data_IF_540634446322
#
_entry.id   IF_540634446322
#
_cell.length_a   1.000
_cell.length_b   1.000
_cell.length_c   1.000
_cell.angle_alpha   90.00
_cell.angle_beta   90.00
_cell.angle_gamma   90.00
#
_symmetry.space_group_name_H-M   'P 1'
#
loop_
_entity.id
_entity.type
_entity.pdbx_description
1 polymer ?
#
# COMPACT_ATOMS: atom_id res chain seq x y z
N UNK A 1 -27.90 -17.93 11.45
CA UNK A 1 -27.21 -16.45 11.89
C UNK A 1 -26.30 -16.30 11.05
N UNK A 2 -26.20 -15.26 9.83
CA UNK A 2 -25.39 -15.15 9.16
C UNK A 2 -23.58 -14.31 9.93
N UNK A 3 -22.80 -15.49 9.71
CA UNK A 3 -21.42 -15.14 10.57
C UNK A 3 -20.97 -13.46 9.78
N UNK A 4 -20.72 -12.82 11.00
CA UNK A 4 -19.62 -11.43 10.68
C UNK A 4 -18.99 -11.90 10.62
N UNK A 5 -18.36 -11.37 9.40
CA UNK A 5 -17.04 -11.12 8.91
C UNK A 5 -16.24 -9.87 9.22
N UNK A 6 -15.02 -10.14 9.87
CA UNK A 6 -14.31 -9.05 10.73
C UNK A 6 -12.65 -8.75 10.07
N UNK A 7 -12.75 -9.10 8.84
CA UNK A 7 -11.92 -9.18 8.10
C UNK A 7 -11.98 -7.65 7.54
N UNK A 8 -10.49 -6.94 8.09
CA UNK A 8 -10.40 -5.63 7.73
C UNK A 8 -10.60 -5.33 5.81
N UNK A 9 -9.83 -6.36 4.81
CA UNK A 9 -9.74 -6.24 3.73
C UNK A 9 -10.05 -7.17 3.14
N UNK A 10 -10.76 -7.43 2.11
CA UNK A 10 -11.62 -7.95 1.49
C UNK A 10 -11.34 -8.21 0.03
N UNK A 11 -10.54 -9.01 -0.79
CA UNK A 11 -10.20 -8.39 -2.21
C UNK A 11 -9.87 -7.20 -2.46
N UNK A 12 -8.95 -6.68 -1.72
CA UNK A 12 -8.34 -5.65 -2.10
C UNK A 12 -9.06 -4.18 -1.51
N UNK A 13 -10.45 -4.44 -0.90
CA UNK A 13 -11.88 -3.47 -0.37
C UNK A 13 -11.80 -3.31 0.79
N UNK A 14 -11.40 -2.25 1.64
CA UNK A 14 -12.02 -1.76 2.56
C UNK A 14 -13.38 -2.27 3.22
N UNK A 15 -13.36 -3.45 4.05
CA UNK A 15 -14.57 -3.61 4.37
C UNK A 15 -14.89 -2.10 5.87
N UNK A 16 -16.01 -1.88 5.23
CA UNK A 16 -16.10 -0.23 6.09
C UNK A 16 -17.16 -1.33 7.61
N UNK A 17 -17.82 -2.34 7.11
CA UNK A 17 -18.27 -2.41 8.43
C UNK A 17 -17.71 -3.27 9.19
N UNK A 18 -16.31 -4.11 8.44
CA UNK A 18 -15.69 -4.71 10.09
C UNK A 18 -14.57 -3.18 10.91
N UNK A 19 -14.30 -2.18 10.25
CA UNK A 19 -13.41 -1.18 10.23
C UNK A 19 -14.68 -0.46 11.67
N UNK A 20 -15.80 -0.38 11.20
CA UNK A 20 -16.74 0.55 12.22
C UNK A 20 -17.12 -0.53 13.50
N UNK A 21 -17.01 -1.41 13.36
CA UNK A 21 -17.28 -2.58 14.37
C UNK A 21 -15.76 -2.67 15.24
N UNK A 22 -14.72 -2.84 14.50
CA UNK A 22 -13.20 -2.91 15.58
C UNK A 22 -13.33 -1.91 15.98
N UNK A 23 -13.81 -0.17 15.47
CA UNK A 23 -13.75 1.08 16.12
C UNK A 23 -14.26 1.05 17.17
N UNK A 24 -16.24 0.16 17.24
CA UNK A 24 -16.75 0.39 18.29
C UNK A 24 -16.24 -0.92 19.45
N UNK A 25 -15.64 -1.84 18.96
CA UNK A 25 -14.54 -2.41 20.07
C UNK A 25 -13.22 -1.61 21.33
N UNK A 26 -12.36 -1.07 20.19
CA UNK A 26 -11.76 -0.10 20.52
C UNK A 26 -12.34 0.83 22.22
N UNK A 27 -13.16 1.90 21.77
CA UNK A 27 -13.62 2.51 22.29
C UNK A 27 -14.42 1.48 23.80
N UNK A 28 -14.69 0.46 23.57
CA UNK A 28 -15.52 -0.43 24.88
C UNK A 28 -14.57 -0.77 25.43
N UNK A 29 -13.23 -1.26 24.94
CA UNK A 29 -12.36 -1.71 25.95
C UNK A 29 -11.95 -0.67 26.34
N UNK A 30 -11.50 0.58 26.01
CA UNK A 30 -10.90 1.64 26.50
C UNK A 30 -12.12 3.15 26.96
N UNK A 31 -13.10 2.22 27.48
CA UNK A 31 -14.49 2.83 28.10
C UNK A 31 -13.62 3.07 29.79
N UNK A 32 -12.44 3.36 30.27
CA UNK A 32 -12.35 3.90 31.72
C UNK A 32 -11.65 5.21 31.17
N UNK A 33 -11.18 5.33 30.38
CA UNK A 33 -10.65 6.65 29.56
C UNK A 33 -11.74 7.79 28.76
N UNK A 34 -12.40 7.99 29.94
CA UNK A 34 -13.26 10.05 29.79
C UNK A 34 -12.74 10.17 27.97
N UNK A 35 -11.77 10.36 28.03
CA UNK A 35 -11.10 11.55 26.83
C UNK A 35 -10.94 10.44 25.38
N UNK A 36 -10.88 9.03 25.83
CA UNK A 36 -11.44 7.86 24.41
C UNK A 36 -12.62 7.98 24.08
N UNK A 37 -13.06 9.10 22.88
CA UNK A 37 -13.84 8.86 22.02
C UNK A 37 -13.67 7.80 20.94
N UNK A 38 -15.28 7.55 20.65
CA UNK A 38 -14.96 6.78 19.25
C UNK A 38 -14.67 7.63 18.15
N UNK A 39 -14.58 9.02 17.80
CA UNK A 39 -13.43 9.18 17.02
C UNK A 39 -11.90 8.76 16.93
N UNK A 40 -11.81 8.57 18.27
CA UNK A 40 -10.05 8.38 18.18
C UNK A 40 -9.92 7.32 18.31
N UNK A 41 -10.98 5.99 18.79
CA UNK A 41 -11.49 4.78 18.04
C UNK A 41 -11.47 4.23 16.63
N UNK A 42 -12.24 4.94 15.90
CA UNK A 42 -11.73 5.12 14.68
C UNK A 42 -10.71 5.15 13.65
N UNK A 43 -10.29 6.52 13.99
CA UNK A 43 -8.93 6.97 13.56
C UNK A 43 -8.03 5.35 13.95
N UNK A 44 -7.56 4.89 15.15
CA UNK A 44 -6.99 3.79 15.07
C UNK A 44 -7.32 2.69 14.40
N UNK A 45 -8.70 2.47 14.30
CA UNK A 45 -8.97 0.93 13.45
C UNK A 45 -9.11 1.49 11.93
N UNK A 46 -8.80 2.82 11.54
CA UNK A 46 -8.44 3.07 10.13
C UNK A 46 -6.71 2.51 9.96
N UNK A 47 -6.38 3.17 10.79
CA UNK A 47 -4.32 2.32 11.00
C UNK A 47 -4.58 1.11 10.36
N UNK A 48 -5.45 0.45 11.28
CA UNK A 48 -5.09 -1.57 10.85
C UNK A 48 -5.24 -1.48 9.97
N UNK A 49 -6.56 -0.80 9.45
CA UNK A 49 -7.20 -1.18 7.90
C UNK A 49 -5.81 -0.96 7.08
N UNK A 50 -5.20 0.20 7.33
CA UNK A 50 -4.25 0.34 6.31
C UNK A 50 -3.29 -0.73 6.26
N UNK A 51 -2.68 -0.94 7.44
CA UNK A 51 -1.90 -1.70 7.61
C UNK A 51 -2.10 -3.64 7.00
N UNK A 52 -3.33 -4.15 7.12
CA UNK A 52 -3.99 -4.70 6.50
C UNK A 52 -4.35 -5.09 5.22
N UNK A 53 -4.03 -3.69 4.40
CA UNK A 53 -4.04 -3.47 3.29
C UNK A 53 -3.11 -3.51 2.39
N UNK A 54 -1.36 -2.82 3.19
CA UNK A 54 -0.33 -3.05 2.63
C UNK A 54 0.03 -4.47 2.98
N UNK A 55 -0.27 -4.98 3.59
CA UNK A 55 0.25 -6.49 3.84
C UNK A 55 -0.85 -7.50 2.83
N UNK A 56 -2.18 -7.11 2.17
CA UNK A 56 -2.41 -7.79 1.31
C UNK A 56 -2.15 -7.10 -0.09
N UNK A 57 -1.26 -6.01 -0.31
CA UNK A 57 -0.55 -5.23 -1.76
C UNK A 57 1.03 -6.45 -1.99
N UNK A 58 1.45 -6.47 -0.58
CA UNK A 58 2.65 -7.00 -0.16
C UNK A 58 2.37 -8.38 -1.06
N UNK A 59 1.59 -9.25 -0.88
CA UNK A 59 0.73 -10.67 -1.06
C UNK A 59 0.58 -10.67 -2.41
N UNK A 60 -0.20 -9.74 -2.92
CA UNK A 60 -0.51 -9.88 -4.29
C UNK A 60 0.72 -9.79 -5.59
N UNK A 61 1.13 -8.17 -5.06
CA UNK A 61 2.23 -8.06 -6.06
C UNK A 61 4.00 -8.36 -4.89
N UNK A 62 4.25 -9.18 -4.33
CA UNK A 62 5.82 -9.25 -3.87
C UNK A 62 7.08 -8.48 -4.87
N UNK A 63 6.56 -6.84 -4.31
CA UNK A 63 7.59 -6.28 -5.24
C UNK A 63 8.97 -6.54 -4.62
N UNK A 64 9.91 -7.22 -5.65
CA UNK A 64 10.68 -8.21 -4.98
C UNK A 64 11.77 -7.14 -5.38
N UNK A 65 12.31 -6.33 -3.76
CA UNK A 65 13.27 -4.95 -4.15
C UNK A 65 14.63 -5.36 -3.91
N UNK A 66 14.92 -6.79 -4.28
CA UNK A 66 15.94 -7.38 -4.25
C UNK A 66 16.51 -7.16 -5.92
N UNK A 67 15.93 -6.98 -6.55
CA UNK A 67 15.95 -6.71 -8.44
C UNK A 67 16.26 -5.45 -8.80
N UNK A 68 17.76 -4.79 -8.63
CA UNK A 68 17.44 -3.41 -9.22
C UNK A 68 16.59 -3.19 -10.25
N UNK A 69 15.44 -2.08 -10.41
CA UNK A 69 14.87 -1.79 -11.92
C UNK A 69 15.61 -2.12 -12.94
N UNK A 70 15.52 -3.07 -14.18
CA UNK A 70 15.84 -2.55 -14.77
C UNK A 70 16.15 -1.69 -15.81
N UNK A 71 17.22 -0.59 -16.15
CA UNK A 71 17.33 0.50 -16.30
C UNK A 71 16.51 0.28 -17.95
N UNK A 72 15.49 0.81 -18.44
CA UNK A 72 14.59 0.55 -19.28
C UNK A 72 15.23 1.66 -20.20
N UNK A 73 16.68 1.67 -20.43
CA UNK A 73 17.62 2.36 -21.01
C UNK A 73 17.77 1.78 -22.56
N UNK A 74 16.78 1.57 -23.86
CA UNK A 74 16.92 0.94 -25.33
C UNK A 74 18.10 2.09 -25.29
N UNK A 75 18.19 3.38 -25.03
CA UNK A 75 19.28 4.16 -25.13
C UNK A 75 20.27 4.19 -25.01
N UNK A 76 20.60 3.25 -23.87
CA UNK A 76 21.89 3.01 -23.06
C UNK A 76 22.42 1.51 -24.02
N UNK A 77 21.42 0.42 -24.04
CA UNK A 77 22.20 -0.77 -24.99
C UNK A 77 22.20 -0.31 -26.34
N UNK A 78 21.70 0.83 -27.12
CA UNK A 78 21.97 1.12 -28.11
C UNK A 78 23.55 2.01 -28.23
N UNK A 79 23.32 2.49 -27.27
CA UNK A 79 24.79 3.90 -27.02
C UNK A 79 25.93 2.40 -26.98
N UNK A 80 25.87 1.53 -26.12
CA UNK A 80 26.97 0.17 -26.03
C UNK A 80 27.08 -0.51 -27.25
N UNK A 81 26.22 -0.81 -27.79
CA UNK A 81 26.01 -1.52 -29.02
C UNK A 81 26.77 -0.71 -30.58
N UNK A 82 26.51 0.47 -30.24
CA UNK A 82 27.10 1.54 -31.23
C UNK A 82 27.97 2.56 -30.76
N UNK A 83 29.23 2.16 -29.96
CA UNK A 83 29.74 4.06 -29.43
C UNK A 83 29.90 5.04 -29.71
N UNK A 84 29.56 5.19 -30.97
CA UNK A 84 29.71 6.17 -32.34
C UNK A 84 28.79 7.17 -31.49
N UNK A 85 27.21 6.46 -31.76
CA UNK A 85 26.09 6.95 -30.93
C UNK A 85 26.10 7.71 -29.64
N UNK A 86 27.20 8.08 -29.07
CA UNK A 86 27.76 8.57 -28.05
C UNK A 86 27.79 10.17 -28.03
N UNK A 87 28.28 10.78 -29.36
CA UNK A 87 28.44 11.72 -29.58
C UNK A 87 28.13 12.02 -30.77
N UNK A 88 26.39 11.38 -31.40
CA UNK A 88 25.88 12.18 -32.44
C UNK A 88 24.84 13.30 -31.10
N UNK A 89 25.90 14.39 -31.19
CA UNK A 89 25.14 15.68 -30.93
C UNK A 89 24.77 16.12 -32.61
N UNK A 90 22.63 16.58 -32.19
CA UNK A 90 21.91 16.83 -33.26
C UNK A 90 22.64 18.08 -32.99
N UNK A 91 23.12 18.70 -33.43
CA UNK A 91 23.68 20.32 -33.50
C UNK A 91 23.42 20.66 -34.91
N UNK A 92 22.95 19.97 -35.70
CA UNK A 92 22.46 20.63 -36.82
C UNK A 92 20.78 21.19 -36.45
N UNK A 93 21.49 22.46 -35.97
CA UNK A 93 20.34 23.69 -36.02
C UNK A 93 21.11 25.08 -36.85
#
# INVERSE_FOLDING_TARGET
>A
MKARDYRLVVDGKYNRRAIMQRAWAYMKKNKAFKWYSFAKALKDAWVDAGLKMDEYKAQVSPVYTDYPKHANNFRQALIDLNPSLKCYDSSWR
#
